data_IF_506371568444
#
_entry.id   IF_506371568444
#
_cell.length_a   1.000
_cell.length_b   1.000
_cell.length_c   1.000
_cell.angle_alpha   90.00
_cell.angle_beta   90.00
_cell.angle_gamma   90.00
#
_symmetry.space_group_name_H-M   'P 1'
#
loop_
_entity.id
_entity.type
_entity.pdbx_description
1 polymer ?
#
# COMPACT_ATOMS: atom_id res chain seq x y z
N UNK A 1 -9.10 2.54 4.70
CA UNK A 1 -9.19 1.39 3.79
C UNK A 1 -7.39 0.95 3.55
N UNK A 2 -7.58 -0.18 3.51
CA UNK A 2 -6.33 -1.22 3.22
C UNK A 2 -5.92 -1.72 2.43
N UNK A 3 -4.64 -2.14 1.82
CA UNK A 3 -4.99 -2.94 0.87
C UNK A 3 -3.76 -4.22 0.95
N UNK A 4 -3.76 -5.39 -0.03
CA UNK A 4 -2.91 -6.45 0.39
C UNK A 4 -2.56 -6.62 -0.74
N UNK A 5 -1.00 -7.20 -1.28
CA UNK A 5 -0.65 -7.50 -2.24
C UNK A 5 -0.99 -9.46 -2.48
N UNK A 6 -1.70 -10.12 -3.02
CA UNK A 6 -1.40 -11.36 -3.11
C UNK A 6 -1.14 -11.92 -3.99
N UNK A 7 -0.13 -12.73 -3.84
CA UNK A 7 1.07 -13.24 -5.29
C UNK A 7 0.54 -14.48 -5.18
N UNK A 8 -0.64 -15.39 -5.97
CA UNK A 8 -0.90 -16.48 -5.85
C UNK A 8 -0.06 -17.37 -6.21
N UNK A 9 0.78 -16.97 -7.74
CA UNK A 9 1.69 -18.13 -8.51
C UNK A 9 2.23 -17.32 -9.46
N UNK A 10 3.01 -17.39 -9.72
CA UNK A 10 3.82 -16.55 -10.95
C UNK A 10 3.63 -15.86 -12.25
N UNK A 11 1.92 -16.31 -12.26
CA UNK A 11 1.35 -15.85 -13.34
C UNK A 11 -0.03 -15.12 -13.25
N UNK A 12 -0.68 -14.76 -11.56
CA UNK A 12 -1.56 -14.53 -11.01
C UNK A 12 -1.51 -13.16 -9.73
N UNK A 13 -1.44 -12.43 -9.95
CA UNK A 13 -1.09 -11.77 -8.89
C UNK A 13 -2.39 -11.02 -8.66
N UNK A 14 -2.75 -10.48 -7.17
CA UNK A 14 -3.93 -9.80 -7.00
C UNK A 14 -3.83 -8.91 -5.93
N UNK A 15 -4.50 -7.44 -5.99
CA UNK A 15 -4.69 -6.56 -5.17
C UNK A 15 -6.35 -6.72 -4.61
N UNK A 16 -6.11 -6.80 -3.40
CA UNK A 16 -7.54 -7.04 -2.40
C UNK A 16 -7.60 -5.39 -2.02
N UNK A 17 -8.92 -4.68 -2.02
CA UNK A 17 -8.85 -3.64 -0.93
C UNK A 17 -10.03 -4.07 0.13
N UNK A 18 -9.57 -3.70 1.04
CA UNK A 18 -10.29 -3.99 2.68
C UNK A 18 -10.84 -5.40 2.55
N UNK A 19 -10.31 -6.39 1.74
CA UNK A 19 -10.71 -7.68 2.18
C UNK A 19 -11.15 -8.27 0.82
N UNK A 20 -11.62 -7.25 -0.26
CA UNK A 20 -12.44 -7.43 -1.66
C UNK A 20 -11.32 -7.43 -2.65
N UNK A 21 -11.21 -8.24 -3.68
CA UNK A 21 -10.61 -8.49 -4.80
C UNK A 21 -10.74 -7.55 -5.69
N UNK A 22 -9.64 -6.59 -6.11
CA UNK A 22 -10.50 -5.30 -6.23
C UNK A 22 -9.68 -5.22 -7.79
N UNK A 23 -8.33 -5.30 -7.98
CA UNK A 23 -7.32 -5.81 -9.47
C UNK A 23 -6.79 -7.07 -9.29
N UNK A 24 -6.32 -7.67 -10.31
CA UNK A 24 -6.34 -9.08 -10.83
C UNK A 24 -4.94 -8.70 -12.06
N UNK A 25 -4.25 -9.00 -12.07
CA UNK A 25 -2.59 -8.68 -12.87
C UNK A 25 -2.58 -10.60 -13.50
N UNK A 26 -2.91 -10.89 -14.81
CA UNK A 26 -2.14 -12.09 -15.06
C UNK A 26 -2.00 -12.11 -16.39
N UNK A 27 -0.96 -13.05 -16.94
CA UNK A 27 0.12 -13.46 -17.74
C UNK A 27 -0.72 -14.03 -19.08
N UNK A 28 -0.79 -13.12 -20.22
CA UNK A 28 -1.35 -13.49 -21.22
C UNK A 28 -0.61 -14.84 -21.54
N UNK A 29 -1.85 -15.71 -22.39
CA UNK A 29 -0.75 -16.76 -23.21
C UNK A 29 0.77 -15.65 -24.16
N UNK A 30 1.06 -14.73 -24.66
CA UNK A 30 1.72 -13.81 -25.49
C UNK A 30 2.99 -13.53 -24.45
N UNK A 31 2.57 -14.03 -22.72
CA UNK A 31 3.73 -13.91 -21.77
C UNK A 31 3.68 -11.62 -21.29
N UNK A 32 2.60 -11.13 -22.27
CA UNK A 32 2.39 -9.79 -21.35
C UNK A 32 1.34 -10.13 -19.79
N UNK A 33 1.68 -8.81 -19.41
CA UNK A 33 1.06 -8.75 -18.16
C UNK A 33 -0.46 -7.92 -18.36
N UNK A 34 -1.34 -8.36 -18.06
CA UNK A 34 -2.60 -8.12 -18.28
C UNK A 34 -3.34 -7.45 -16.61
N UNK A 35 -3.76 -6.13 -16.25
CA UNK A 35 -4.45 -6.10 -15.44
C UNK A 35 -5.79 -5.94 -15.74
N UNK A 36 -6.64 -6.72 -14.30
CA UNK A 36 -7.87 -6.37 -14.66
C UNK A 36 -8.93 -5.63 -13.72
N UNK A 37 -9.46 -5.40 -13.47
CA UNK A 37 -10.56 -4.33 -12.86
C UNK A 37 -11.53 -5.10 -12.20
N UNK A 38 -11.75 -5.54 -11.01
CA UNK A 38 -12.85 -6.79 -10.54
C UNK A 38 -13.93 -6.12 -10.27
N UNK A 39 -14.84 -5.99 -11.02
CA UNK A 39 -16.76 -4.94 -10.35
C UNK A 39 -17.34 -6.08 -9.87
N UNK A 40 -18.48 -6.35 -9.00
CA UNK A 40 -19.12 -7.66 -8.83
C UNK A 40 -18.63 -9.01 -8.98
N UNK A 41 -17.30 -9.15 -8.67
CA UNK A 41 -16.75 -10.25 -8.84
C UNK A 41 -16.64 -10.51 -10.38
N UNK A 42 -16.74 -10.02 -11.60
CA UNK A 42 -16.33 -9.62 -12.36
C UNK A 42 -14.88 -8.89 -13.12
N UNK A 43 -13.99 -9.23 -13.52
CA UNK A 43 -13.00 -9.00 -14.44
C UNK A 43 -13.02 -8.17 -15.03
N UNK A 44 -12.61 -7.17 -15.32
CA UNK A 44 -12.65 -5.99 -16.78
C UNK A 44 -11.45 -5.69 -17.08
N UNK A 45 -10.93 -5.82 -18.31
CA UNK A 45 -9.68 -5.48 -18.85
C UNK A 45 -9.30 -3.88 -18.42
N UNK A 46 -7.71 -3.54 -18.10
CA UNK A 46 -7.52 -2.68 -17.69
C UNK A 46 -6.05 -2.64 -18.67
N UNK A 47 -4.98 -1.96 -18.29
CA UNK A 47 -4.01 -1.81 -18.86
C UNK A 47 -2.81 -2.89 -19.38
N UNK A 48 -1.99 -2.79 -20.40
CA UNK A 48 -1.01 -3.86 -20.37
C UNK A 48 0.12 -3.77 -20.24
N UNK A 49 1.31 -4.35 -19.78
CA UNK A 49 2.69 -4.04 -19.96
C UNK A 49 3.40 -5.57 -20.09
N UNK A 50 4.66 -5.54 -20.98
CA UNK A 50 5.68 -6.76 -20.66
C UNK A 50 6.31 -6.86 -19.36
N UNK A 51 6.41 -5.49 -18.85
CA UNK A 51 7.29 -5.38 -16.94
C UNK A 51 5.40 -6.03 -16.39
N UNK A 52 5.29 -6.68 -15.18
CA UNK A 52 4.51 -7.01 -14.79
C UNK A 52 4.68 -5.92 -13.40
N UNK A 53 5.87 -6.11 -13.33
CA UNK A 53 6.30 -5.29 -11.44
C UNK A 53 5.49 -3.94 -11.65
N UNK A 54 6.30 -3.43 -13.31
CA UNK A 54 6.05 -1.77 -13.45
C UNK A 54 4.21 -1.95 -13.11
N UNK A 55 3.36 -2.59 -13.61
CA UNK A 55 2.15 -2.64 -13.67
C UNK A 55 1.80 -2.50 -11.85
N UNK A 56 1.97 -3.59 -11.25
CA UNK A 56 1.78 -4.17 -9.51
C UNK A 56 1.69 -2.52 -8.96
N UNK A 57 3.39 -1.85 -9.72
CA UNK A 57 4.20 -0.78 -8.52
C UNK A 57 3.26 0.43 -8.86
N UNK A 58 2.79 0.31 -10.60
CA UNK A 58 2.03 1.73 -10.78
C UNK A 58 0.47 1.70 -9.89
N UNK A 59 -0.06 0.47 -9.84
CA UNK A 59 -1.32 0.13 -8.95
C UNK A 59 -1.09 0.65 -7.33
N UNK A 60 0.09 -0.05 -6.73
CA UNK A 60 0.31 0.51 -5.26
C UNK A 60 0.33 1.96 -5.71
N UNK A 61 1.16 2.56 -5.82
CA UNK A 61 1.42 3.61 -6.12
C UNK A 61 0.10 4.48 -5.79
N UNK A 62 -1.10 4.56 -6.92
CA UNK A 62 -2.05 4.97 -6.70
C UNK A 62 -2.86 4.39 -5.11
N UNK A 63 -2.83 3.57 -4.80
CA UNK A 63 -3.63 3.26 -3.79
C UNK A 63 -2.66 3.83 -2.86
N UNK A 64 -1.50 4.07 -2.56
CA UNK A 64 -1.04 4.35 -1.24
C UNK A 64 -0.99 6.25 -1.72
N UNK A 65 -0.81 6.70 -3.10
CA UNK A 65 -1.83 8.27 -2.63
C UNK A 65 -2.94 8.72 -2.55
N UNK A 66 -3.42 7.79 -2.68
CA UNK A 66 -5.21 7.75 -2.22
C UNK A 66 -5.48 7.27 -0.30
N UNK A 67 -3.99 7.32 0.14
CA UNK A 67 -3.45 6.73 1.13
C UNK A 67 -4.11 5.52 1.94
N UNK A 68 -4.62 4.38 1.20
CA UNK A 68 -4.18 3.26 1.60
C UNK A 68 -2.96 3.02 2.17
N UNK A 69 -3.32 2.10 3.23
CA UNK A 69 -1.93 1.73 4.02
C UNK A 69 -1.83 0.26 3.58
N UNK A 70 -1.07 -0.55 3.33
CA UNK A 70 -0.46 -2.27 2.37
C UNK A 70 -0.81 -2.63 3.85
N UNK A 71 -1.30 -3.85 3.93
CA UNK A 71 -1.38 -4.93 4.66
C UNK A 71 -0.38 -5.74 4.64
N UNK A 72 1.27 -5.93 5.39
CA UNK A 72 2.00 -6.73 5.26
C UNK A 72 2.51 -7.22 6.66
N UNK A 73 2.55 -8.90 6.40
CA UNK A 73 2.67 -9.61 7.76
C UNK A 73 1.50 -9.28 8.56
N UNK A 74 1.63 -9.20 10.29
CA UNK A 74 0.90 -8.53 10.84
C UNK A 74 0.66 -7.44 11.28
N UNK A 75 0.79 -6.52 10.16
CA UNK A 75 0.82 -5.04 10.24
C UNK A 75 0.59 -3.90 9.07
N UNK A 76 1.30 -3.16 8.93
CA UNK A 76 0.61 -1.98 7.82
C UNK A 76 1.50 -1.22 7.47
N UNK A 77 2.15 -1.17 6.23
CA UNK A 77 3.44 -0.15 5.36
C UNK A 77 2.39 1.27 5.04
N UNK A 78 2.81 2.13 5.48
CA UNK A 78 2.21 3.47 5.11
C UNK A 78 3.67 4.69 4.12
N UNK A 79 3.33 4.71 3.03
CA UNK A 79 4.05 6.01 2.44
C UNK A 79 4.24 7.06 3.30
N UNK A 80 4.90 7.93 3.82
CA UNK A 80 5.23 9.26 4.53
C UNK A 80 6.50 10.40 4.22
N UNK A 81 5.76 11.40 4.42
CA UNK A 81 7.04 12.56 3.80
C UNK A 81 8.15 12.06 4.27
N UNK A 82 9.14 12.23 3.54
CA UNK A 82 10.78 11.33 4.01
C UNK A 82 10.74 12.06 5.25
N UNK A 83 10.65 13.88 5.59
CA UNK A 83 10.73 15.06 6.53
C UNK A 83 9.97 14.60 7.64
N UNK A 84 9.16 13.61 7.90
CA UNK A 84 8.15 13.71 8.85
C UNK A 84 8.94 12.57 9.74
N UNK A 85 9.23 12.59 11.05
CA UNK A 85 10.34 12.40 12.14
C UNK A 85 9.37 11.98 13.36
N UNK A 86 8.25 13.43 13.87
CA UNK A 86 7.50 13.57 15.33
C UNK A 86 6.49 12.89 14.86
N UNK A 87 5.12 11.88 15.29
CA UNK A 87 4.37 10.79 15.17
C UNK A 87 3.88 11.43 16.35
N UNK A 88 2.11 11.18 15.96
CA UNK A 88 0.94 11.72 16.92
C UNK A 88 -0.37 10.85 16.64
N UNK A 89 -1.13 10.43 16.98
CA UNK A 89 -2.18 10.03 17.01
C UNK A 89 -3.27 11.45 16.83
N UNK A 90 -4.18 11.66 16.18
CA UNK A 90 -4.71 12.53 16.15
C UNK A 90 -6.42 12.54 17.42
N UNK A 91 -6.74 12.87 18.13
CA UNK A 91 -7.83 12.50 18.75
C UNK A 91 -9.31 11.84 17.49
N UNK A 92 -8.94 11.75 16.70
CA UNK A 92 -9.84 11.33 15.47
C UNK A 92 -9.31 10.47 14.96
N UNK A 93 -8.22 9.75 15.26
CA UNK A 93 -7.67 8.53 15.27
C UNK A 93 -6.73 8.37 13.98
N UNK A 94 -6.63 9.68 13.38
CA UNK A 94 -5.52 9.63 11.91
C UNK A 94 -3.76 9.61 12.90
N UNK A 95 -3.46 9.08 12.31
CA UNK A 95 -1.72 9.40 12.01
C UNK A 95 -1.35 10.80 11.88
N UNK A 96 -0.30 11.39 12.40
CA UNK A 96 -0.44 13.04 12.10
C UNK A 96 1.18 13.51 12.30
N UNK A 97 2.18 13.93 11.87
CA UNK A 97 3.14 14.76 12.54
C UNK A 97 3.48 15.64 13.01
N UNK A 98 4.41 16.53 13.72
CA UNK A 98 4.47 17.59 13.81
C UNK A 98 5.57 18.38 12.81
N UNK A 99 6.61 17.72 12.65
CA UNK A 99 7.65 18.17 11.53
C UNK A 99 7.19 17.43 10.00
N UNK A 100 7.51 18.33 9.05
CA UNK A 100 8.00 19.69 8.91
C UNK A 100 6.62 20.59 9.07
N UNK A 101 5.62 19.64 9.42
CA UNK A 101 4.07 20.79 9.34
C UNK A 101 3.45 19.82 9.77
N UNK A 102 2.23 20.25 10.72
CA UNK A 102 1.43 19.73 11.52
C UNK A 102 0.49 18.85 10.72
N UNK A 103 0.64 17.93 9.48
CA UNK A 103 0.36 17.24 8.77
C UNK A 103 -0.25 15.98 9.09
N UNK A 104 -1.39 15.77 8.56
CA UNK A 104 -2.38 14.13 8.23
C UNK A 104 -1.18 13.64 7.84
N UNK A 105 -0.37 12.64 7.95
CA UNK A 105 0.56 11.47 7.39
C UNK A 105 -0.12 10.40 6.42
N UNK A 106 -1.46 10.07 7.08
CA UNK A 106 -2.43 9.14 6.64
C UNK A 106 -3.89 8.91 6.75
N UNK A 107 -4.40 8.89 5.26
CA UNK A 107 -5.95 9.38 5.17
C UNK A 107 -6.88 8.23 5.89
N UNK A 108 -5.73 7.04 6.31
CA UNK A 108 -6.34 5.66 7.34
C UNK A 108 -6.30 6.30 8.99
N UNK A 109 -7.82 5.81 9.34
CA UNK A 109 -8.27 5.86 10.78
C UNK A 109 -6.89 4.85 11.30
N UNK A 110 -5.52 5.19 12.12
CA UNK A 110 -4.40 3.74 12.12
C UNK A 110 -5.04 3.47 13.51
N UNK A 111 -6.26 4.20 14.33
CA UNK A 111 -6.77 3.27 15.50
C UNK A 111 -7.73 2.47 15.09
N UNK A 112 -8.42 2.38 13.80
CA UNK A 112 -8.80 0.90 13.91
C UNK A 112 -7.92 -0.38 13.08
N UNK A 113 -6.67 0.38 13.13
CA UNK A 113 -5.65 -0.77 13.05
C UNK A 113 -4.96 -1.46 13.94
N UNK A 114 -5.36 -0.93 15.27
CA UNK A 114 -4.44 -1.43 16.53
C UNK A 114 -4.17 -0.42 17.08
N UNK A 115 -3.73 0.50 15.94
CA UNK A 115 -2.10 1.32 16.36
C UNK A 115 -3.13 2.56 17.72
N UNK A 116 -2.50 2.45 18.80
CA UNK A 116 -2.81 3.04 19.80
C UNK A 116 -1.75 4.23 20.11
N UNK A 117 -0.26 4.33 19.97
CA UNK A 117 0.62 5.07 20.60
C UNK A 117 1.67 4.97 19.83
N UNK A 118 2.92 5.78 19.57
CA UNK A 118 3.94 6.43 18.12
C UNK A 118 5.09 4.82 18.58
N UNK A 119 5.12 4.42 19.83
CA UNK A 119 6.31 3.30 19.85
C UNK A 119 5.96 1.64 19.10
N UNK A 120 4.62 1.93 18.31
CA UNK A 120 4.16 1.28 17.33
C UNK A 120 4.47 1.45 15.59
N UNK A 121 5.50 2.62 15.86
CA UNK A 121 5.44 2.92 14.36
C UNK A 121 7.15 2.95 14.46
N UNK A 122 7.59 2.16 13.29
CA UNK A 122 8.83 1.64 13.00
C UNK A 122 9.30 2.16 11.69
N UNK A 123 10.31 2.35 11.05
CA UNK A 123 10.90 2.43 9.50
C UNK A 123 10.80 0.44 9.43
N UNK A 124 9.80 0.70 7.85
CA UNK A 124 9.37 -0.21 6.90
C UNK A 124 11.18 -1.12 6.85
N UNK A 125 10.96 -2.25 6.56
CA UNK A 125 12.39 -3.28 6.38
C UNK A 125 12.33 -2.99 4.39
N UNK A 126 13.23 -3.48 4.04
CA UNK A 126 13.07 -3.81 2.24
C UNK A 126 12.30 -4.76 2.14
N UNK A 127 12.05 -5.58 2.84
CA UNK A 127 11.25 -6.80 2.41
C UNK A 127 9.56 -6.75 2.52
N UNK A 128 9.03 -5.39 3.79
CA UNK A 128 7.89 -5.06 4.07
C UNK A 128 7.53 -4.18 2.94
N UNK A 129 8.70 -3.27 2.13
CA UNK A 129 8.17 -2.30 1.24
C UNK A 129 7.74 -3.02 -0.22
N UNK A 130 9.05 -4.17 -0.13
CA UNK A 130 8.65 -4.99 -1.53
C UNK A 130 7.24 -5.50 -1.71
N UNK A 131 7.35 -6.61 -0.18
CA UNK A 131 5.69 -6.78 0.08
C UNK A 131 4.14 -6.13 0.05
N UNK A 132 4.53 -4.42 0.18
CA UNK A 132 3.59 -3.37 -0.14
C UNK A 132 3.61 -3.14 -1.79
N UNK A 133 4.61 -3.72 -2.55
CA UNK A 133 4.75 -3.04 -3.66
C UNK A 133 4.85 -1.95 -3.75
N UNK A 134 5.81 -1.44 -3.19
CA UNK A 134 7.06 -0.12 -2.57
C UNK A 134 8.29 -0.11 -3.07
N UNK A 135 8.87 0.28 -4.29
CA UNK A 135 10.57 0.04 -4.78
C UNK A 135 11.14 1.30 -3.82
N UNK A 136 10.53 1.94 -3.62
CA UNK A 136 11.73 2.88 -3.07
C UNK A 136 12.30 4.27 -3.76
N UNK A 137 12.03 4.22 -5.01
CA UNK A 137 12.16 4.88 -5.86
C UNK A 137 12.05 6.43 -5.64
N UNK A 138 10.72 6.88 -5.00
CA UNK A 138 10.24 8.42 -4.55
C UNK A 138 10.87 8.65 -3.66
N UNK A 139 12.21 9.38 -3.77
CA UNK A 139 12.73 10.31 -2.47
C UNK A 139 12.29 11.05 -1.38
N UNK A 140 10.63 11.43 -2.07
CA UNK A 140 10.24 12.66 -1.61
C UNK A 140 8.99 11.61 -0.17
N UNK A 141 9.34 10.36 -0.56
CA UNK A 141 8.35 9.24 0.34
C UNK A 141 9.86 9.00 1.47
N UNK A 142 9.00 8.19 2.23
CA UNK A 142 9.65 6.93 2.84
C UNK A 142 8.88 6.27 3.39
N UNK A 143 8.40 5.06 3.85
CA UNK A 143 7.91 4.02 4.24
C UNK A 143 8.03 4.26 6.33
N UNK A 144 6.64 3.46 6.95
CA UNK A 144 6.45 3.22 7.80
C UNK A 144 6.12 2.27 8.24
N UNK A 145 6.76 0.99 9.22
CA UNK A 145 5.65 0.43 9.43
C UNK A 145 4.64 0.35 10.65
N UNK A 146 3.35 -0.03 10.81
CA UNK A 146 2.70 0.22 11.68
C UNK A 146 2.38 -1.05 12.64
N UNK A 147 3.13 -1.10 13.74
CA UNK A 147 2.33 -2.61 14.00
C UNK A 147 1.26 -2.36 15.34
N UNK A 148 0.43 -3.16 14.94
CA UNK A 148 -0.92 -3.50 15.68
C UNK A 148 -0.43 -3.21 17.40
#
# INVERSE_FOLDING_TARGET
>A
MTYQLCRRDEKRISIEVDGCETFVFERTTEGVWQQFLVRNGKPTPGECNEDGETLIDRTAYHLTTQGHAAKVADGYVLPVPAAASDFFISGLGFLCCRLPQRKLVSSVRVGELGIKSPHQIRPATREEERSAGIDGKDTTLKTVFLMP
#
